data_IF_736791321283
#
_entry.id   IF_736791321283
#
_cell.length_a   1.000
_cell.length_b   1.000
_cell.length_c   1.000
_cell.angle_alpha   90.00
_cell.angle_beta   90.00
_cell.angle_gamma   90.00
#
_symmetry.space_group_name_H-M   'P 1'
#
loop_
_entity.id
_entity.type
_entity.pdbx_description
1 polymer ?
#
# COMPACT_ATOMS: atom_id res chain seq x y z
N UNK A 1 16.09 9.15 13.59
CA UNK A 1 15.11 9.83 13.39
C UNK A 1 14.26 10.41 14.54
N UNK A 2 13.87 11.68 14.61
CA UNK A 2 13.24 12.10 16.01
C UNK A 2 11.36 12.67 15.72
N UNK A 3 10.58 11.86 15.93
CA UNK A 3 9.00 12.18 15.80
C UNK A 3 8.94 13.12 17.09
N UNK A 4 9.70 14.18 17.83
CA UNK A 4 8.74 14.80 18.98
C UNK A 4 8.33 15.79 18.39
N UNK A 5 8.02 16.08 16.68
CA UNK A 5 6.82 17.39 16.49
C UNK A 5 5.86 16.38 16.26
N UNK A 6 5.83 15.77 15.74
CA UNK A 6 4.43 14.63 15.16
C UNK A 6 3.63 14.24 16.22
N UNK A 7 4.21 13.84 17.84
CA UNK A 7 3.72 13.17 18.18
C UNK A 7 2.02 13.36 18.75
N UNK A 8 1.30 14.51 18.09
CA UNK A 8 0.08 15.07 17.91
C UNK A 8 -0.65 14.57 16.99
N UNK A 9 -0.13 14.78 16.06
CA UNK A 9 -1.08 14.26 14.97
C UNK A 9 -1.01 12.46 14.65
N UNK A 10 -2.28 12.06 13.76
CA UNK A 10 -2.24 10.50 13.69
C UNK A 10 -2.10 10.00 12.42
N UNK A 11 -0.44 9.87 12.46
CA UNK A 11 0.11 9.47 11.59
C UNK A 11 0.91 7.89 11.47
N UNK A 12 0.77 7.62 10.18
CA UNK A 12 1.50 6.01 10.40
C UNK A 12 2.46 6.25 8.97
N UNK A 13 3.60 5.25 9.59
CA UNK A 13 4.86 4.78 8.86
C UNK A 13 4.66 3.90 7.95
N UNK A 14 4.75 4.11 6.79
CA UNK A 14 4.75 2.96 5.48
C UNK A 14 6.65 3.08 5.73
N UNK A 15 6.85 1.44 5.23
CA UNK A 15 8.22 0.77 4.97
C UNK A 15 8.35 0.00 3.85
N UNK A 16 9.45 -0.08 3.49
CA UNK A 16 9.03 -1.04 2.19
C UNK A 16 10.74 -1.98 2.52
N UNK A 17 10.81 -2.80 2.65
CA UNK A 17 12.53 -3.64 2.79
C UNK A 17 12.79 -3.50 0.83
N UNK A 18 11.86 -3.06 -0.37
CA UNK A 18 13.05 -3.26 -1.61
C UNK A 18 12.77 -1.66 -1.28
N UNK A 19 12.29 -0.88 -1.58
CA UNK A 19 11.61 0.56 -2.07
C UNK A 19 13.30 1.63 -1.30
N UNK A 20 13.37 0.92 -0.28
CA UNK A 20 14.13 1.82 0.45
C UNK A 20 15.56 1.18 0.67
N UNK A 21 15.65 0.00 0.46
CA UNK A 21 16.38 -1.17 0.71
C UNK A 21 17.18 -1.53 2.20
N UNK A 22 16.14 -1.52 2.76
CA UNK A 22 15.96 -1.70 4.06
C UNK A 22 16.95 -3.44 4.30
N UNK A 23 17.58 -3.33 5.44
CA UNK A 23 18.13 -4.83 5.91
C UNK A 23 16.77 -5.46 6.93
N UNK A 24 16.61 -6.80 7.81
CA UNK A 24 16.22 -6.55 8.23
C UNK A 24 16.23 -5.79 9.58
N UNK A 25 17.50 -6.14 10.02
CA UNK A 25 17.70 -5.81 11.18
C UNK A 25 17.17 -4.04 11.87
N UNK A 26 17.76 -3.41 10.22
CA UNK A 26 17.17 -1.79 10.18
C UNK A 26 15.59 -2.01 10.17
N UNK A 27 14.50 -3.08 9.27
CA UNK A 27 13.66 -2.46 9.41
C UNK A 27 12.95 -2.76 11.01
N UNK A 28 13.24 -3.88 11.83
CA UNK A 28 12.94 -3.87 13.39
C UNK A 28 13.06 -2.62 13.96
N UNK A 29 14.88 -2.17 13.75
CA UNK A 29 14.77 -1.12 14.51
C UNK A 29 14.16 0.00 14.00
N UNK A 30 13.35 0.21 13.02
CA UNK A 30 12.44 1.13 12.88
C UNK A 30 11.00 0.93 13.42
N UNK A 31 10.59 -0.10 13.32
CA UNK A 31 9.54 -0.99 14.03
C UNK A 31 9.32 -0.73 15.63
N UNK A 32 10.43 -0.75 16.00
CA UNK A 32 10.68 -0.82 17.39
C UNK A 32 10.73 1.08 17.85
N UNK A 33 11.16 1.58 16.67
CA UNK A 33 11.07 3.49 17.08
C UNK A 33 10.39 3.40 16.85
N UNK A 34 9.39 3.25 15.94
CA UNK A 34 8.05 3.87 15.49
C UNK A 34 7.18 3.48 17.10
N UNK A 35 6.69 2.38 17.17
CA UNK A 35 6.31 1.90 18.23
C UNK A 35 6.41 2.58 19.60
N UNK A 36 7.60 2.86 19.86
CA UNK A 36 7.96 3.74 21.23
C UNK A 36 7.56 4.97 20.97
N UNK A 37 7.20 5.81 20.02
CA UNK A 37 6.40 6.31 19.52
C UNK A 37 4.84 6.66 19.28
N UNK A 38 4.02 5.58 19.81
CA UNK A 38 2.80 5.05 19.38
C UNK A 38 2.46 5.74 18.00
N UNK A 39 3.26 5.61 17.18
CA UNK A 39 3.48 5.06 15.74
C UNK A 39 2.78 4.09 14.64
N UNK A 40 1.82 3.61 14.42
CA UNK A 40 1.74 2.61 13.41
C UNK A 40 2.31 2.51 12.18
N UNK A 41 2.73 0.90 11.86
CA UNK A 41 3.75 0.87 10.58
C UNK A 41 2.89 -0.64 9.76
N UNK A 42 2.89 -0.09 8.75
CA UNK A 42 2.68 -0.31 7.72
C UNK A 42 3.64 -0.46 6.15
N UNK A 43 3.75 -2.19 6.61
CA UNK A 43 4.99 -2.63 5.84
C UNK A 43 4.08 -2.69 4.21
N UNK A 44 4.85 -2.39 3.19
CA UNK A 44 4.95 -3.04 1.62
C UNK A 44 5.34 -4.14 1.55
N UNK A 45 4.89 -4.98 0.98
CA UNK A 45 5.24 -6.29 0.75
C UNK A 45 6.16 -6.70 -0.62
N UNK A 46 6.36 -7.53 -1.08
CA UNK A 46 7.25 -7.89 -2.60
C UNK A 46 6.04 -8.32 -3.57
N UNK A 47 4.77 -8.52 -3.14
CA UNK A 47 3.77 -8.97 -3.86
C UNK A 47 2.58 -9.82 -3.53
N UNK A 48 1.09 -9.96 -4.45
CA UNK A 48 0.29 -10.62 -4.02
C UNK A 48 0.61 -11.80 -2.71
N UNK A 49 1.52 -12.50 -3.11
CA UNK A 49 1.84 -13.98 -2.29
C UNK A 49 2.90 -13.41 -1.58
N UNK A 50 3.13 -12.71 -1.45
CA UNK A 50 4.84 -12.79 -0.58
C UNK A 50 4.31 -12.87 0.87
N UNK A 51 4.02 -14.38 1.19
CA UNK A 51 3.96 -14.93 2.39
C UNK A 51 5.14 -14.50 3.67
N UNK A 52 6.04 -14.91 3.02
CA UNK A 52 7.69 -14.54 4.15
C UNK A 52 7.17 -13.06 4.36
N UNK A 53 7.01 -12.13 3.47
CA UNK A 53 7.53 -10.21 3.89
C UNK A 53 6.37 -10.33 4.55
N UNK A 54 5.13 -10.55 4.80
CA UNK A 54 3.54 -11.05 5.29
C UNK A 54 4.01 -11.58 6.93
N UNK A 55 4.57 -12.49 6.60
CA UNK A 55 5.47 -13.16 8.38
C UNK A 55 6.05 -12.14 8.97
N UNK A 56 7.09 -11.68 8.19
CA UNK A 56 8.16 -11.24 8.87
C UNK A 56 7.24 -9.46 9.30
N UNK A 57 6.52 -9.31 8.39
CA UNK A 57 5.65 -7.96 9.09
C UNK A 57 5.39 -7.56 10.35
N UNK A 58 4.17 -9.32 10.52
CA UNK A 58 3.93 -9.41 11.31
C UNK A 58 4.57 -9.52 12.54
N UNK A 59 5.72 -10.58 12.79
CA UNK A 59 6.40 -10.96 13.53
C UNK A 59 7.10 -9.73 14.04
N UNK A 60 7.21 -8.63 13.56
CA UNK A 60 8.10 -7.38 13.82
C UNK A 60 7.04 -5.98 14.36
N UNK A 61 5.92 -7.01 13.86
CA UNK A 61 4.59 -6.03 14.94
C UNK A 61 4.32 -4.51 13.92
N UNK A 62 4.14 -5.19 12.93
CA UNK A 62 3.50 -3.85 11.46
C UNK A 62 1.81 -4.11 12.23
N UNK A 63 1.20 -3.14 12.18
CA UNK A 63 -0.17 -2.99 12.06
C UNK A 63 -0.73 -3.28 11.07
N UNK A 64 0.01 -2.62 9.54
CA UNK A 64 -0.60 -2.96 8.39
C UNK A 64 0.29 -3.21 7.10
N UNK A 65 -0.23 -3.44 6.13
CA UNK A 65 0.43 -4.23 5.11
C UNK A 65 -0.05 -3.88 3.49
N UNK A 66 0.96 -3.59 2.66
CA UNK A 66 0.74 -2.92 1.33
C UNK A 66 0.87 -3.67 0.39
N UNK A 67 0.39 -4.34 -0.96
CA UNK A 67 0.33 -5.23 -1.65
C UNK A 67 0.50 -3.85 -3.13
N UNK A 68 2.09 -4.44 -3.46
CA UNK A 68 1.98 -3.59 -4.89
C UNK A 68 1.66 -4.25 -6.33
N UNK A 69 1.65 -3.68 -6.81
CA UNK A 69 0.79 -4.01 -8.42
C UNK A 69 -0.07 -4.90 -8.63
N UNK A 70 -1.50 -4.66 -7.92
CA UNK A 70 -2.31 -5.33 -7.95
C UNK A 70 -3.23 -4.84 -9.20
N UNK A 71 -3.17 -5.66 -10.50
CA UNK A 71 -3.82 -5.30 -11.50
C UNK A 71 -4.83 -5.71 -11.84
N UNK A 72 -5.11 -6.70 -11.16
CA UNK A 72 -6.29 -7.78 -11.44
C UNK A 72 -7.50 -7.87 -10.23
N UNK A 73 -9.05 -8.26 -10.33
CA UNK A 73 -9.41 -8.57 -9.11
C UNK A 73 -9.07 -9.99 -8.40
N UNK A 74 -8.48 -10.61 -9.67
CA UNK A 74 -7.56 -12.27 -8.79
C UNK A 74 -6.53 -11.97 -8.58
N UNK A 75 -5.73 -11.00 -8.59
CA UNK A 75 -4.65 -10.22 -7.88
C UNK A 75 -4.92 -10.07 -6.59
N UNK A 76 -5.79 -9.30 -6.73
CA UNK A 76 -6.26 -8.64 -5.00
C UNK A 76 -7.06 -10.27 -4.64
N UNK A 77 -7.32 -11.05 -5.17
CA UNK A 77 -7.96 -12.56 -4.22
C UNK A 77 -6.81 -13.31 -3.55
N UNK A 78 -5.98 -13.27 -4.23
CA UNK A 78 -4.38 -13.82 -3.93
C UNK A 78 -4.12 -13.04 -2.77
N UNK A 79 -4.05 -11.97 -2.43
CA UNK A 79 -3.64 -11.07 -1.21
C UNK A 79 -4.25 -11.69 -0.26
N UNK A 80 -5.69 -11.19 -0.33
CA UNK A 80 -6.69 -11.10 0.68
C UNK A 80 -6.43 -12.82 1.20
N UNK A 81 -6.71 -13.90 0.32
CA UNK A 81 -6.37 -15.00 0.61
C UNK A 81 -5.31 -15.41 1.22
N UNK A 82 -4.03 -15.17 0.97
CA UNK A 82 -2.43 -15.23 1.40
C UNK A 82 -2.93 -14.45 2.92
N UNK A 83 -3.32 -13.10 3.42
CA UNK A 83 -3.35 -12.90 4.53
C UNK A 83 -4.72 -13.88 5.59
N UNK A 84 -5.76 -14.64 4.71
CA UNK A 84 -7.02 -15.01 5.62
C UNK A 84 -6.24 -16.63 5.65
N UNK A 85 -5.45 -17.32 4.96
CA UNK A 85 -4.46 -18.37 4.99
C UNK A 85 -4.06 -18.75 6.32
N UNK A 86 -2.89 -17.89 5.78
CA UNK A 86 -1.91 -17.39 6.97
C UNK A 86 -2.63 -17.17 7.91
N UNK A 87 -3.48 -16.55 8.36
CA UNK A 87 -4.07 -15.83 9.58
C UNK A 87 -3.09 -14.53 10.44
N UNK A 88 -2.89 -13.93 9.41
CA UNK A 88 -1.67 -12.34 9.67
C UNK A 88 -2.57 -11.68 10.29
N UNK A 89 -4.01 -11.58 9.80
CA UNK A 89 -4.71 -10.63 10.77
C UNK A 89 -3.89 -9.48 10.76
N UNK A 90 -4.08 -8.49 9.99
CA UNK A 90 -3.06 -7.10 9.86
C UNK A 90 -4.35 -6.28 10.40
N UNK A 91 -4.23 -5.22 10.77
CA UNK A 91 -5.46 -4.35 11.26
C UNK A 91 -6.17 -3.73 9.83
N UNK A 92 -5.08 -3.35 8.81
CA UNK A 92 -4.91 -2.34 7.85
C UNK A 92 -4.45 -3.19 6.66
N UNK A 93 -5.01 -3.66 5.79
CA UNK A 93 -5.28 -4.26 4.24
C UNK A 93 -5.22 -2.98 3.14
N UNK A 94 -3.99 -2.34 2.55
CA UNK A 94 -3.60 -1.89 1.21
C UNK A 94 -3.27 -2.57 0.28
N UNK A 95 -3.84 -1.75 -1.37
CA UNK A 95 -2.77 -2.20 -2.92
C UNK A 95 -2.88 -0.81 -3.29
N UNK A 96 -1.38 -1.14 -4.18
CA UNK A 96 -1.00 -0.09 -4.64
C UNK A 96 -1.66 -0.14 -5.81
N UNK A 97 -1.89 0.80 -6.77
CA UNK A 97 -2.57 1.30 -8.27
C UNK A 97 -1.55 1.76 -8.51
N UNK A 98 -0.58 1.19 -9.43
CA UNK A 98 1.10 1.85 -9.66
C UNK A 98 1.23 1.74 -11.28
N UNK A 99 -0.04 1.18 -12.08
CA UNK A 99 0.49 0.75 -13.38
C UNK A 99 -0.61 1.20 -14.08
N UNK A 100 -0.62 1.36 -15.71
CA UNK A 100 -1.74 1.35 -16.51
C UNK A 100 -2.24 0.67 -16.47
N UNK A 101 -1.73 -0.87 -16.14
CA UNK A 101 -3.00 -2.20 -16.49
C UNK A 101 -4.11 -1.91 -15.25
N UNK A 102 -3.59 -1.37 -13.65
CA UNK A 102 -4.20 -1.43 -12.73
C UNK A 102 -5.26 -0.26 -12.83
N UNK A 103 -5.04 0.79 -13.30
CA UNK A 103 -6.02 1.99 -13.95
C UNK A 103 -6.75 1.22 -14.98
N UNK A 104 -6.74 0.81 -15.86
CA UNK A 104 -7.54 0.23 -16.90
C UNK A 104 -8.29 -0.71 -16.30
N UNK A 105 -8.11 -1.77 -15.00
CA UNK A 105 -8.92 -2.60 -14.63
C UNK A 105 -9.69 -2.22 -13.20
N UNK A 106 -9.21 -0.64 -12.86
CA UNK A 106 -10.12 -0.57 -11.70
C UNK A 106 -11.50 -0.42 -10.89
N UNK A 107 -12.28 -0.79 -12.17
CA UNK A 107 -13.65 -0.63 -11.52
C UNK A 107 -13.92 -2.28 -11.33
N UNK A 108 -13.06 -3.15 -11.74
CA UNK A 108 -13.15 -4.38 -11.80
C UNK A 108 -12.59 -5.05 -10.50
N UNK A 109 -11.14 -4.46 -10.28
CA UNK A 109 -10.97 -4.48 -9.00
C UNK A 109 -12.13 -3.93 -7.79
N UNK A 110 -12.50 -3.13 -7.54
CA UNK A 110 -13.00 -2.23 -6.61
C UNK A 110 -14.85 -2.57 -6.71
N UNK A 111 -14.97 -3.71 -7.92
CA UNK A 111 -16.18 -4.43 -7.67
C UNK A 111 -16.06 -5.73 -7.62
N UNK A 112 -14.62 -6.52 -6.92
CA UNK A 112 -14.55 -7.71 -6.45
C UNK A 112 -15.15 -7.56 -4.59
N UNK A 113 -15.36 -8.87 -4.55
CA UNK A 113 -16.41 -8.68 -3.26
C UNK A 113 -14.54 -8.87 -2.18
N UNK A 114 -13.56 -9.20 -2.11
CA UNK A 114 -12.35 -8.96 -1.38
C UNK A 114 -12.03 -8.03 -1.57
N UNK A 115 -12.50 -6.50 -2.14
CA UNK A 115 -12.48 -5.16 -1.64
C UNK A 115 -13.06 -4.77 -0.11
N UNK A 116 -14.19 -5.68 0.39
CA UNK A 116 -14.37 -5.23 1.37
C UNK A 116 -13.25 -5.90 2.63
N UNK A 117 -12.26 -6.48 2.79
CA UNK A 117 -11.57 -6.92 3.37
C UNK A 117 -10.29 -5.50 3.76
N UNK A 118 -10.23 -4.59 2.52
CA UNK A 118 -8.72 -3.60 2.55
C UNK A 118 -9.94 -2.54 3.11
N UNK A 119 -8.61 -2.15 3.97
CA UNK A 119 -8.72 -0.72 4.69
C UNK A 119 -8.74 0.37 3.58
N UNK A 120 -8.03 0.86 2.54
CA UNK A 120 -8.01 1.52 0.87
C UNK A 120 -6.77 1.15 0.24
N UNK A 121 -7.03 2.06 -0.75
CA UNK A 121 -6.24 2.00 -2.06
C UNK A 121 -4.55 2.86 -2.07
N UNK A 122 -3.55 2.64 -2.45
CA UNK A 122 -2.33 3.82 -2.45
C UNK A 122 -2.18 3.57 -3.94
N UNK A 123 -1.77 4.81 -4.67
CA UNK A 123 -1.52 5.45 -5.96
C UNK A 123 -0.01 5.83 -5.72
N UNK A 124 0.74 4.93 -5.92
CA UNK A 124 1.81 5.40 -6.26
C UNK A 124 2.70 5.58 -7.91
N UNK A 125 2.62 6.73 -8.06
CA UNK A 125 2.11 7.82 -8.90
C UNK A 125 3.85 7.85 -9.74
N UNK A 126 4.49 7.80 -9.24
CA UNK A 126 6.23 7.29 -10.14
C UNK A 126 6.26 6.18 -10.87
N UNK A 127 5.61 4.95 -10.39
CA UNK A 127 5.36 4.00 -11.07
C UNK A 127 4.44 3.93 -12.40
N UNK A 128 3.33 4.66 -11.49
CA UNK A 128 1.66 4.89 -12.04
C UNK A 128 2.54 5.68 -13.51
N UNK A 129 2.92 6.87 -13.69
CA UNK A 129 3.23 7.40 -14.87
C UNK A 129 3.95 6.53 -15.72
N UNK A 130 4.98 6.15 -15.14
CA UNK A 130 6.44 5.66 -15.69
C UNK A 130 5.49 4.45 -16.55
N UNK A 131 4.44 3.50 -16.17
CA UNK A 131 3.68 2.66 -16.76
C UNK A 131 3.13 2.96 -18.07
N UNK A 132 2.98 4.08 -18.25
CA UNK A 132 2.60 5.12 -19.45
C UNK A 132 3.50 5.31 -20.39
N UNK A 133 4.85 5.11 -20.00
CA UNK A 133 5.87 5.68 -20.72
C UNK A 133 6.44 6.65 -21.06
N UNK A 134 5.88 7.55 -19.58
CA UNK A 134 6.31 9.10 -19.20
C UNK A 134 7.02 8.93 -18.37
N UNK A 135 7.76 10.26 -18.07
CA UNK A 135 8.88 10.79 -16.83
C UNK A 135 8.23 10.97 -16.28
N UNK A 136 9.27 10.95 -15.06
CA UNK A 136 9.02 11.34 -13.83
C UNK A 136 8.19 12.88 -13.50
N UNK A 137 8.67 13.83 -14.53
CA UNK A 137 8.84 15.07 -14.40
C UNK A 137 6.89 15.22 -14.84
N UNK A 138 6.05 14.11 -15.31
CA UNK A 138 4.85 14.36 -15.54
C UNK A 138 4.01 14.21 -14.46
N UNK A 139 4.63 13.35 -13.20
CA UNK A 139 3.82 12.82 -11.82
C UNK A 139 3.01 14.17 -11.49
N UNK A 140 3.25 14.90 -11.73
CA UNK A 140 2.49 16.86 -11.03
C UNK A 140 1.68 17.05 -12.42
N UNK A 141 1.58 15.97 -14.01
CA UNK A 141 0.91 17.10 -14.21
C UNK A 141 -0.59 16.99 -14.12
N UNK A 142 -1.73 17.80 -14.87
CA UNK A 142 -2.97 17.49 -14.88
C UNK A 142 -3.21 16.26 -15.45
N UNK A 143 -2.97 15.76 -16.42
CA UNK A 143 -3.40 14.53 -17.07
C UNK A 143 -3.26 13.32 -15.70
N UNK A 144 -1.93 13.41 -15.12
CA UNK A 144 -1.72 12.19 -13.71
C UNK A 144 -2.64 12.45 -12.72
N UNK A 145 -2.93 13.72 -12.28
CA UNK A 145 -4.26 14.28 -11.56
C UNK A 145 -5.75 13.84 -11.58
N UNK A 146 -6.21 13.98 -12.67
CA UNK A 146 -7.04 13.12 -13.38
C UNK A 146 -7.15 12.14 -13.27
N UNK A 147 -6.32 11.23 -13.60
CA UNK A 147 -6.28 9.55 -13.79
C UNK A 147 -6.53 9.23 -12.09
N UNK A 148 -5.56 10.13 -11.00
CA UNK A 148 -5.33 9.72 -9.65
C UNK A 148 -7.10 10.05 -9.39
N UNK A 149 -6.97 10.56 -10.00
CA UNK A 149 -9.09 11.18 -8.91
C UNK A 149 -9.51 9.67 -9.50
N UNK A 150 -9.70 9.86 -10.50
CA UNK A 150 -10.72 8.82 -11.09
C UNK A 150 -10.58 7.58 -10.18
N UNK A 151 -9.65 7.08 -10.26
CA UNK A 151 -9.03 5.80 -8.94
C UNK A 151 -9.84 5.86 -7.83
N UNK A 152 -9.22 6.90 -6.71
CA UNK A 152 -9.57 8.28 -5.63
C UNK A 152 -11.47 7.92 -5.44
N UNK A 153 -12.40 8.27 -6.80
CA UNK A 153 -13.84 8.40 -6.65
C UNK A 153 -13.99 6.81 -6.83
N UNK A 154 -13.29 6.10 -7.31
CA UNK A 154 -13.67 4.41 -7.61
C UNK A 154 -13.41 3.83 -6.08
N UNK A 155 -12.35 4.10 -5.61
CA UNK A 155 -12.55 3.54 -4.13
C UNK A 155 -13.40 4.38 -2.99
N UNK A 156 -13.59 5.74 -3.29
CA UNK A 156 -14.67 5.99 -2.31
C UNK A 156 -15.68 5.62 -2.62
N UNK A 157 -16.35 5.33 -3.86
CA UNK A 157 -17.59 4.26 -4.11
C UNK A 157 -17.68 3.34 -3.18
N UNK A 158 -16.83 2.76 -2.60
CA UNK A 158 -16.66 1.55 -1.48
C UNK A 158 -16.00 1.96 -0.36
N UNK A 159 -16.42 3.12 -0.26
CA UNK A 159 -16.15 4.03 1.43
C UNK A 159 -14.86 3.41 1.82
N UNK A 160 -13.76 3.37 0.99
CA UNK A 160 -12.30 3.24 1.21
C UNK A 160 -11.41 4.44 1.47
N UNK A 161 -10.41 4.18 2.54
CA UNK A 161 -9.42 5.31 2.33
C UNK A 161 -8.44 5.07 1.05
N UNK A 162 -7.73 6.53 0.40
CA UNK A 162 -7.76 6.90 -0.53
C UNK A 162 -6.26 7.42 -0.30
N UNK A 163 -4.88 6.93 -0.46
CA UNK A 163 -3.46 7.02 -0.41
C UNK A 163 -2.59 7.69 -1.61
N UNK A 164 -2.06 8.62 -1.54
CA UNK A 164 -1.15 9.19 -2.71
C UNK A 164 0.39 9.25 -2.20
N UNK A 165 1.23 8.61 -2.85
CA UNK A 165 3.12 8.46 -2.72
C UNK A 165 3.74 9.04 -4.46
N UNK A 166 4.79 8.99 -3.83
CA UNK A 166 5.61 8.76 -5.74
C UNK A 166 6.06 10.82 -5.71
#
# INVERSE_FOLDING_TARGET
>A
MDFGYIKNLDIELKMSLEDEGLTFDQAVSMVCHAHSNNIKVTMKVGGAEATSDMRFAKMIGCSGCVAPMIESPFALHKFISTNNINKFNFDDLYINIESKLAYESINDIVSSNDMEYLSGIVVGRSDFISSFGLTKDKTDSDECFEMVREIFLASKSKNKTTLMGG
#
